data_IF_474921241038
#
_entry.id   IF_474921241038
#
_cell.length_a   1.000
_cell.length_b   1.000
_cell.length_c   1.000
_cell.angle_alpha   90.00
_cell.angle_beta   90.00
_cell.angle_gamma   90.00
#
_symmetry.space_group_name_H-M   'P 1'
#
loop_
_entity.id
_entity.type
_entity.pdbx_description
1 polymer ?
#
# COMPACT_ATOMS: atom_id res chain seq x y z
N UNK A 1 -2.41 21.97 -8.78
CA UNK A 1 -1.47 20.99 -8.77
C UNK A 1 -0.71 21.41 -9.41
N UNK A 2 -0.67 22.05 -10.21
CA UNK A 2 0.35 22.69 -11.50
C UNK A 2 1.78 23.54 -10.41
N UNK A 3 1.24 23.70 -9.93
CA UNK A 3 2.40 24.54 -8.83
C UNK A 3 3.33 23.76 -7.64
N UNK A 4 2.53 22.48 -7.90
CA UNK A 4 3.50 21.13 -6.86
C UNK A 4 4.43 20.42 -8.13
N UNK A 5 3.95 20.77 -9.06
CA UNK A 5 4.82 20.02 -10.38
C UNK A 5 6.34 21.08 -10.37
N UNK A 6 6.40 22.06 -10.20
CA UNK A 6 7.33 22.73 -10.26
C UNK A 6 8.28 23.43 -9.30
N UNK A 7 7.52 22.87 -8.23
CA UNK A 7 8.90 22.63 -6.91
C UNK A 7 9.65 21.54 -7.38
N UNK A 8 11.10 22.51 -6.54
CA UNK A 8 12.45 21.41 -7.08
C UNK A 8 12.09 20.35 -5.72
N UNK A 9 11.32 20.09 -5.13
CA UNK A 9 11.02 18.88 -4.06
C UNK A 9 10.21 17.90 -4.71
N UNK A 10 9.67 18.24 -5.94
CA UNK A 10 8.31 17.23 -6.85
C UNK A 10 9.29 15.73 -6.61
N UNK A 11 10.45 15.47 -7.17
CA UNK A 11 10.81 14.41 -7.59
C UNK A 11 11.51 13.37 -6.26
N UNK A 12 11.26 14.33 -4.89
CA UNK A 12 11.15 13.40 -3.50
C UNK A 12 9.92 12.47 -3.51
N UNK A 13 8.91 13.12 -4.46
CA UNK A 13 7.59 11.91 -3.79
C UNK A 13 8.03 10.44 -4.25
N UNK A 14 8.79 10.99 -5.93
CA UNK A 14 8.86 9.65 -6.81
C UNK A 14 10.10 9.11 -6.14
N UNK A 15 11.15 9.34 -5.80
CA UNK A 15 11.85 8.58 -5.28
C UNK A 15 11.32 7.12 -4.78
N UNK A 16 10.52 6.58 -3.96
CA UNK A 16 10.26 5.71 -3.42
C UNK A 16 9.94 4.35 -4.25
N UNK A 17 9.60 5.11 -5.62
CA UNK A 17 9.19 4.21 -6.92
C UNK A 17 10.58 3.41 -7.26
N UNK A 18 11.83 4.18 -7.04
CA UNK A 18 13.08 3.91 -7.87
C UNK A 18 13.80 3.35 -7.01
N UNK A 19 13.35 2.31 -5.77
CA UNK A 19 13.74 1.41 -4.90
C UNK A 19 13.51 0.17 -4.45
N UNK A 20 13.89 -0.39 -5.18
CA UNK A 20 13.79 -2.16 -4.26
C UNK A 20 12.51 -2.32 -3.64
N UNK A 21 11.57 -2.78 -2.98
CA UNK A 21 10.61 -3.47 -2.15
C UNK A 21 11.58 -3.74 -0.60
N UNK A 22 12.74 -4.61 -0.85
CA UNK A 22 13.35 -5.05 0.43
C UNK A 22 14.29 -3.58 0.68
N UNK A 23 14.80 -2.85 0.12
CA UNK A 23 15.33 -1.35 0.43
C UNK A 23 14.49 -0.66 1.48
N UNK A 24 13.21 -0.34 0.84
CA UNK A 24 12.14 0.00 1.70
C UNK A 24 11.60 -0.50 3.09
N UNK A 25 11.43 -1.91 2.85
CA UNK A 25 11.58 -2.48 4.23
C UNK A 25 12.58 -2.19 5.00
N UNK A 26 13.99 -2.17 4.47
CA UNK A 26 15.12 -1.85 5.82
C UNK A 26 15.14 -0.46 5.89
N UNK A 27 14.70 0.23 5.07
CA UNK A 27 14.57 1.60 5.90
C UNK A 27 13.09 1.60 6.89
N UNK A 28 12.35 0.97 6.66
CA UNK A 28 11.27 1.07 7.71
C UNK A 28 11.57 0.31 8.92
N UNK A 29 12.43 -1.20 8.95
CA UNK A 29 12.65 -1.34 9.66
C UNK A 29 13.69 -0.66 10.69
N UNK A 30 14.92 -0.07 10.32
CA UNK A 30 15.91 0.88 10.91
C UNK A 30 15.08 2.23 11.43
N UNK A 31 13.88 2.75 10.93
CA UNK A 31 13.25 3.31 11.66
C UNK A 31 12.24 3.03 12.72
N UNK A 32 11.55 2.50 12.58
CA UNK A 32 10.35 1.43 13.10
C UNK A 32 10.67 0.66 14.51
N UNK A 33 11.63 -0.02 14.19
CA UNK A 33 12.63 -0.95 15.17
C UNK A 33 12.53 -0.57 16.51
N UNK A 34 12.83 -1.10 17.63
CA UNK A 34 12.51 -0.59 18.84
C UNK A 34 14.20 -0.25 19.36
N UNK A 35 14.96 -0.24 18.37
CA UNK A 35 16.87 0.32 18.52
C UNK A 35 16.76 1.04 17.32
N UNK A 36 15.43 1.71 16.57
CA UNK A 36 15.73 2.42 15.64
C UNK A 36 15.70 3.75 15.41
N UNK A 37 15.73 4.50 14.21
CA UNK A 37 16.00 6.09 14.39
C UNK A 37 14.60 7.22 15.28
N UNK A 38 13.59 5.99 15.05
CA UNK A 38 12.42 6.75 16.00
C UNK A 38 12.24 6.43 17.59
N UNK A 39 12.83 5.02 17.88
CA UNK A 39 13.21 5.03 19.46
C UNK A 39 14.42 5.87 20.09
N UNK A 40 15.42 6.03 18.72
CA UNK A 40 16.37 6.61 19.60
C UNK A 40 16.02 8.59 19.57
N UNK A 41 15.03 9.00 19.30
CA UNK A 41 14.98 10.59 18.75
C UNK A 41 13.77 10.83 19.94
N UNK A 42 13.12 9.43 20.27
CA UNK A 42 11.71 9.20 21.69
C UNK A 42 12.53 9.79 22.73
N UNK A 43 13.57 8.83 22.37
CA UNK A 43 14.56 8.69 23.87
C UNK A 43 15.38 10.01 24.37
N UNK A 44 16.04 10.83 23.14
CA UNK A 44 16.67 12.08 23.18
C UNK A 44 15.73 13.18 23.57
N UNK A 45 14.73 13.05 23.40
CA UNK A 45 13.40 13.83 23.60
C UNK A 45 13.09 13.68 24.59
N UNK A 46 13.08 12.40 25.51
CA UNK A 46 12.56 12.33 26.58
C UNK A 46 11.31 11.78 26.85
N UNK A 47 11.07 11.39 25.61
CA UNK A 47 9.80 10.53 25.67
C UNK A 47 9.12 9.26 25.53
N UNK A 48 10.55 8.10 26.15
CA UNK A 48 10.60 7.33 26.55
C UNK A 48 11.95 7.03 27.31
N UNK A 49 11.94 5.79 28.22
CA UNK A 49 12.77 5.95 29.29
C UNK A 49 13.98 4.88 29.23
N UNK A 50 13.74 4.06 27.73
CA UNK A 50 14.46 2.94 27.66
C UNK A 50 14.02 2.69 26.36
N UNK A 51 14.74 1.80 25.86
CA UNK A 51 14.73 0.96 24.45
C UNK A 51 13.25 0.23 24.54
N UNK A 52 13.36 -0.53 25.80
CA UNK A 52 12.09 -1.67 25.92
C UNK A 52 10.58 -0.34 26.08
N UNK A 53 10.41 0.56 25.87
CA UNK A 53 9.55 1.14 27.17
C UNK A 53 8.94 1.80 24.72
N UNK A 54 9.78 2.09 24.12
CA UNK A 54 9.22 2.32 23.15
C UNK A 54 8.65 1.30 22.03
N UNK A 55 7.19 1.44 21.46
CA UNK A 55 6.44 0.62 20.88
C UNK A 55 7.16 -0.08 19.81
N UNK A 56 7.19 -1.67 19.49
CA UNK A 56 7.60 -2.29 18.67
C UNK A 56 6.79 -2.29 17.72
N UNK A 57 6.87 -1.85 16.71
CA UNK A 57 6.39 -1.54 15.11
C UNK A 57 6.72 -2.22 13.91
N UNK A 58 7.54 -3.69 13.98
CA UNK A 58 7.91 -4.40 13.59
C UNK A 58 8.15 -5.45 14.57
N UNK A 59 7.60 -6.49 13.03
CA UNK A 59 7.81 -7.93 13.76
C UNK A 59 6.26 -7.65 15.00
N UNK A 60 5.50 -6.88 14.54
CA UNK A 60 4.13 -6.93 15.31
C UNK A 60 2.81 -7.62 15.07
N UNK A 61 2.29 -8.19 15.89
CA UNK A 61 1.17 -8.93 15.08
C UNK A 61 0.08 -8.49 14.00
N UNK A 62 -0.26 -7.04 14.22
CA UNK A 62 -0.72 -6.12 13.57
C UNK A 62 -0.26 -5.77 11.93
N UNK A 63 0.94 -6.18 11.73
CA UNK A 63 1.71 -5.83 11.01
C UNK A 63 2.04 -4.08 10.00
N UNK A 64 1.91 -3.33 11.40
CA UNK A 64 2.25 -2.22 11.51
C UNK A 64 3.61 -1.48 10.33
N UNK A 65 4.79 -2.19 10.42
CA UNK A 65 5.53 -2.23 9.68
C UNK A 65 5.27 -1.95 8.08
N UNK A 66 4.72 -3.67 8.14
CA UNK A 66 4.41 -4.07 6.43
C UNK A 66 3.51 -3.30 5.77
N UNK A 67 2.54 -2.69 6.75
CA UNK A 67 1.71 -1.64 6.27
C UNK A 67 2.77 -0.20 5.92
N UNK A 68 2.79 0.55 6.93
CA UNK A 68 4.34 1.28 6.79
C UNK A 68 5.00 1.29 5.12
N UNK A 69 6.07 0.22 5.21
CA UNK A 69 6.54 0.39 4.15
C UNK A 69 5.60 0.13 2.49
N UNK A 70 4.29 -0.54 2.82
CA UNK A 70 3.50 -0.65 1.65
C UNK A 70 2.94 0.42 1.09
N UNK A 71 2.63 1.17 2.23
CA UNK A 71 1.92 2.74 1.80
C UNK A 71 3.11 3.87 1.24
N UNK A 72 4.16 3.65 1.79
CA UNK A 72 5.11 4.41 1.25
C UNK A 72 5.81 4.21 -0.42
N UNK A 73 5.47 3.13 -0.67
CA UNK A 73 5.41 2.58 -2.30
C UNK A 73 4.35 3.15 -2.96
N UNK A 74 2.97 2.75 -2.00
CA UNK A 74 2.06 3.28 -3.22
C UNK A 74 1.72 4.58 -3.10
N UNK A 75 2.17 5.15 -2.08
CA UNK A 75 1.88 6.91 -1.85
C UNK A 75 1.87 8.00 -3.37
N UNK A 76 3.02 7.66 -3.73
CA UNK A 76 3.82 8.24 -5.07
C UNK A 76 3.21 7.46 -6.10
N UNK A 77 2.70 6.30 -6.40
CA UNK A 77 2.23 6.09 -7.23
C UNK A 77 1.03 6.07 -7.46
N UNK A 78 0.25 6.29 -6.52
CA UNK A 78 -1.30 7.06 -6.31
C UNK A 78 -1.50 8.29 -6.66
N UNK A 79 -0.31 8.99 -5.95
CA UNK A 79 -0.49 10.15 -6.48
C UNK A 79 -0.72 10.45 -8.23
N UNK A 80 1.00 9.86 -8.71
CA UNK A 80 0.61 10.01 -10.83
C UNK A 80 -0.92 9.57 -10.62
N UNK A 81 -0.92 8.36 -10.14
CA UNK A 81 -2.33 7.83 -11.00
C UNK A 81 -3.77 8.98 -11.20
N UNK A 82 -3.59 9.42 -9.55
CA UNK A 82 -4.94 9.99 -9.47
C UNK A 82 -4.67 11.31 -10.24
N UNK A 83 -3.24 11.80 -10.44
CA UNK A 83 -3.20 12.69 -11.15
C UNK A 83 -3.10 13.32 -12.65
N UNK A 84 -3.57 11.85 -13.24
CA UNK A 84 -3.85 11.51 -14.36
C UNK A 84 -4.82 11.49 -14.27
N UNK A 85 -5.83 10.12 -13.77
CA UNK A 85 -7.51 10.47 -13.88
C UNK A 85 -8.08 11.97 -13.60
N UNK A 86 -7.15 12.90 -12.83
CA UNK A 86 -8.11 14.07 -12.76
C UNK A 86 -7.87 14.58 -14.19
N UNK A 87 -6.55 14.77 -14.55
CA UNK A 87 -6.54 15.46 -15.92
C UNK A 87 -7.37 14.90 -16.90
N UNK A 88 -7.68 13.46 -17.01
CA UNK A 88 -8.26 12.64 -18.65
C UNK A 88 -9.17 12.61 -18.29
N UNK A 89 -9.58 12.75 -17.03
CA UNK A 89 -11.61 12.93 -16.69
C UNK A 89 -12.13 14.46 -16.54
N UNK A 90 -10.77 15.42 -17.11
CA UNK A 90 -10.96 16.62 -16.87
C UNK A 90 -11.99 17.40 -16.36
N UNK A 91 -11.38 16.69 -14.76
CA UNK A 91 -12.22 16.80 -13.20
C UNK A 91 -12.31 18.23 -13.11
N UNK A 92 -11.52 19.18 -13.13
CA UNK A 92 -11.29 20.62 -13.22
C UNK A 92 -12.99 21.30 -13.74
N UNK A 93 -13.53 21.15 -14.83
CA UNK A 93 -14.28 21.49 -15.67
C UNK A 93 -15.78 21.36 -14.28
N UNK A 94 -15.84 19.61 -13.74
CA UNK A 94 -16.73 19.30 -13.24
C UNK A 94 -16.89 20.14 -11.90
N UNK A 95 -15.36 20.38 -11.46
CA UNK A 95 -15.36 21.33 -10.27
C UNK A 95 -15.91 22.79 -9.97
N UNK A 96 -15.54 23.56 -11.70
CA UNK A 96 -15.93 24.47 -12.03
C UNK A 96 -17.88 24.64 -12.06
N UNK A 97 -18.06 23.93 -12.97
CA UNK A 97 -19.56 23.75 -12.57
C UNK A 97 -20.34 23.43 -11.75
N UNK A 98 -19.76 22.74 -10.76
CA UNK A 98 -20.15 22.54 -9.24
C UNK A 98 -20.50 23.90 -8.42
N UNK A 99 -18.90 24.34 -8.10
CA UNK A 99 -18.92 25.56 -7.93
C UNK A 99 -19.75 26.74 -8.28
N UNK A 100 -20.12 27.22 -9.50
CA UNK A 100 -21.20 27.87 -9.86
C UNK A 100 -22.55 27.39 -9.59
N UNK A 101 -22.91 25.89 -9.00
CA UNK A 101 -24.27 25.93 -8.60
C UNK A 101 -23.96 25.54 -6.92
N UNK A 102 -23.05 26.97 -6.22
CA UNK A 102 -22.98 26.54 -4.84
C UNK A 102 -22.63 25.53 -3.89
N UNK A 103 -21.59 24.90 -4.64
CA UNK A 103 -21.39 23.59 -3.89
C UNK A 103 -20.27 24.16 -3.06
N UNK A 104 -19.77 23.63 -1.72
CA UNK A 104 -18.82 24.27 -1.09
C UNK A 104 -17.67 22.78 -1.48
N UNK A 105 -16.76 23.66 -1.06
CA UNK A 105 -15.29 22.86 -1.16
C UNK A 105 -15.23 21.04 -0.84
N UNK A 106 -15.70 20.98 -0.04
CA UNK A 106 -15.91 19.85 1.06
C UNK A 106 -16.84 18.38 0.10
N UNK A 107 -18.26 19.68 -0.33
CA UNK A 107 -19.20 18.97 -1.30
C UNK A 107 -18.62 18.26 -2.64
N UNK A 108 -17.82 19.29 -3.59
CA UNK A 108 -17.23 19.02 -4.26
C UNK A 108 -15.93 18.08 -4.83
N UNK A 109 -15.17 17.78 -3.35
CA UNK A 109 -14.03 16.65 -3.11
C UNK A 109 -15.43 15.34 -2.71
N UNK A 110 -16.39 15.46 -1.98
CA UNK A 110 -17.22 14.43 -1.90
C UNK A 110 -18.03 13.25 -2.83
N UNK A 111 -18.42 14.56 -3.54
CA UNK A 111 -19.80 13.90 -4.11
C UNK A 111 -19.40 14.25 -6.23
N UNK A 112 -18.49 15.35 -6.10
CA UNK A 112 -17.73 14.47 -7.38
C UNK A 112 -16.48 14.20 -7.55
N UNK A 113 -15.29 14.64 -7.14
CA UNK A 113 -14.04 13.73 -6.84
C UNK A 113 -13.89 12.99 -6.89
N UNK A 114 -13.91 12.30 -5.65
CA UNK A 114 -13.67 10.87 -4.86
C UNK A 114 -14.83 10.15 -5.81
N UNK A 115 -15.87 9.93 -6.23
CA UNK A 115 -16.83 9.02 -6.79
C UNK A 115 -16.13 8.72 -8.29
N UNK A 116 -15.88 10.01 -8.89
CA UNK A 116 -14.88 9.58 -10.18
C UNK A 116 -13.59 9.10 -10.28
N UNK A 117 -13.31 9.82 -9.26
CA UNK A 117 -11.30 8.97 -9.06
C UNK A 117 -11.43 7.68 -8.22
N UNK A 118 -12.21 7.09 -7.71
CA UNK A 118 -12.33 5.84 -7.31
C UNK A 118 -12.81 4.72 -8.23
N UNK A 119 -13.82 5.72 -9.25
CA UNK A 119 -14.38 5.00 -10.26
C UNK A 119 -13.39 4.34 -11.29
N UNK A 120 -12.61 5.50 -11.44
CA UNK A 120 -11.30 5.54 -12.56
C UNK A 120 -10.29 4.63 -12.16
N UNK A 121 -9.72 4.28 -10.83
CA UNK A 121 -8.69 4.04 -10.15
C UNK A 121 -9.13 2.28 -9.52
N UNK A 122 -10.08 1.89 -9.60
CA UNK A 122 -10.89 0.53 -9.03
C UNK A 122 -9.83 -0.32 -9.72
N UNK A 123 -10.07 -1.03 -10.69
CA UNK A 123 -8.84 -1.87 -11.38
C UNK A 123 -7.96 -1.48 -11.65
N UNK A 124 -7.45 -0.51 -10.64
CA UNK A 124 -5.66 -0.41 -10.67
C UNK A 124 -5.79 -0.93 -9.24
N UNK A 125 -6.56 -0.35 -7.97
CA UNK A 125 -6.66 -0.40 -7.04
C UNK A 125 -6.67 -1.97 -6.36
N UNK A 126 -7.34 -2.92 -7.12
CA UNK A 126 -7.75 -4.54 -6.85
C UNK A 126 -6.11 -5.26 -7.31
N UNK A 127 -5.53 -4.44 -8.65
CA UNK A 127 -4.29 -5.11 -9.05
C UNK A 127 -3.62 -4.84 -8.16
N UNK A 128 -3.73 -3.36 -7.37
CA UNK A 128 -2.61 -3.40 -6.26
C UNK A 128 -2.80 -3.95 -5.13
N UNK A 129 -3.85 -4.24 -4.83
CA UNK A 129 -4.47 -5.31 -3.67
C UNK A 129 -3.30 -6.61 -3.92
N UNK A 130 -3.46 -7.33 -5.06
CA UNK A 130 -3.42 -8.42 -5.34
C UNK A 130 -1.43 -8.00 -5.26
N UNK A 131 -1.14 -7.40 -5.92
CA UNK A 131 0.51 -7.07 -5.54
C UNK A 131 1.06 -7.42 -4.21
N UNK A 132 -0.27 -6.71 -3.26
CA UNK A 132 0.42 -6.57 -1.93
C UNK A 132 0.07 -8.34 -1.34
N UNK A 133 -0.55 -8.70 -1.94
CA UNK A 133 -1.32 -10.00 -0.99
C UNK A 133 0.08 -10.57 -1.38
N UNK A 134 0.54 -10.80 -2.79
CA UNK A 134 1.83 -11.71 -3.36
C UNK A 134 3.23 -11.46 -2.87
N UNK A 135 3.07 -9.86 -1.94
CA UNK A 135 4.36 -9.69 -1.64
C UNK A 135 5.13 -10.61 -0.70
N UNK A 136 6.46 -10.66 -0.92
CA UNK A 136 7.48 -11.75 0.10
C UNK A 136 8.61 -10.52 0.88
N UNK A 137 9.35 -9.79 0.18
CA UNK A 137 9.96 -9.55 0.57
C UNK A 137 9.94 -8.63 1.78
N UNK A 138 8.94 -7.82 1.96
CA UNK A 138 8.62 -6.71 2.74
C UNK A 138 7.93 -7.96 4.34
N UNK A 139 6.93 -8.38 4.14
CA UNK A 139 6.38 -9.31 4.85
C UNK A 139 7.69 -10.16 5.48
N UNK A 140 8.67 -11.02 5.42
CA UNK A 140 10.24 -11.32 4.93
C UNK A 140 10.65 -10.75 6.36
N UNK A 141 10.78 -9.23 6.33
CA UNK A 141 11.76 -8.70 7.04
C UNK A 141 11.14 -7.72 8.47
N UNK A 142 9.61 -7.40 7.73
CA UNK A 142 9.06 -7.01 8.82
C UNK A 142 7.92 -7.74 9.58
N UNK A 143 7.22 -8.24 8.98
CA UNK A 143 6.87 -9.49 9.50
C UNK A 143 6.69 -10.09 10.69
N UNK A 144 5.83 -9.84 11.47
CA UNK A 144 6.33 -11.75 12.93
C UNK A 144 5.95 -12.90 12.35
N UNK A 145 7.24 -13.13 13.21
CA UNK A 145 7.03 -15.04 13.06
C UNK A 145 5.83 -15.67 13.23
N UNK A 146 5.49 -15.45 14.00
CA UNK A 146 3.73 -16.48 14.47
C UNK A 146 2.99 -15.33 14.80
N UNK A 147 1.48 -14.79 13.85
CA UNK A 147 1.09 -15.76 12.56
C UNK A 147 2.20 -14.92 11.88
N UNK A 148 2.77 -16.10 10.75
CA UNK A 148 3.42 -15.51 9.62
C UNK A 148 2.42 -15.22 8.26
N UNK A 149 2.79 -14.52 7.21
CA UNK A 149 2.54 -13.97 6.48
C UNK A 149 2.26 -15.59 5.51
N UNK A 150 1.08 -15.91 4.88
CA UNK A 150 1.48 -16.97 3.69
C UNK A 150 2.54 -17.28 2.51
N UNK A 151 2.75 -15.82 2.11
CA UNK A 151 4.01 -15.73 0.75
C UNK A 151 5.21 -16.60 1.58
N UNK A 152 5.37 -15.82 2.99
CA UNK A 152 6.87 -16.19 3.65
C UNK A 152 7.08 -17.84 4.11
N UNK A 153 6.04 -18.15 4.13
CA UNK A 153 5.39 -19.59 4.77
C UNK A 153 5.82 -20.94 3.47
N UNK A 154 5.10 -20.25 2.66
CA UNK A 154 5.31 -20.96 1.66
C UNK A 154 6.89 -21.02 1.03
N UNK A 155 7.17 -19.73 1.18
CA UNK A 155 8.65 -19.90 0.50
C UNK A 155 9.39 -20.65 1.75
N UNK A 156 9.35 -20.43 2.64
CA UNK A 156 10.19 -21.09 3.97
C UNK A 156 10.03 -22.69 3.87
N UNK A 157 8.81 -22.72 3.87
CA UNK A 157 8.70 -24.11 3.47
C UNK A 157 9.81 -25.31 2.27
N UNK A 158 9.52 -23.96 1.24
CA UNK A 158 10.40 -24.70 -0.14
C UNK A 158 11.67 -24.82 -0.11
N UNK A 159 12.13 -24.42 0.60
CA UNK A 159 13.94 -23.73 1.40
C UNK A 159 14.01 -25.01 2.23
N UNK A 160 12.98 -25.33 2.99
CA UNK A 160 13.78 -26.54 4.23
C UNK A 160 14.03 -27.54 2.78
N UNK A 161 15.40 -28.15 3.84
CA UNK A 161 16.08 -29.09 3.15
C UNK A 161 15.14 -30.61 2.92
N UNK A 162 14.13 -31.15 4.12
CA UNK A 162 13.04 -31.56 4.09
C UNK A 162 11.83 -32.05 3.04
N UNK A 163 11.90 -32.54 2.22
CA UNK A 163 11.30 -32.93 0.58
C UNK A 163 9.97 -33.27 1.11
N UNK A 164 9.51 -33.73 2.81
CA UNK A 164 7.91 -33.75 2.93
C UNK A 164 7.29 -33.02 3.11
N UNK A 165 8.30 -31.71 2.82
CA UNK A 165 7.24 -30.06 3.29
C UNK A 165 6.82 -30.07 1.74
N UNK A 166 7.52 -29.67 1.08
CA UNK A 166 7.36 -29.58 -0.17
C UNK A 166 6.45 -29.54 -0.97
N UNK A 167 5.29 -30.94 -0.79
CA UNK A 167 4.06 -30.94 -1.08
C UNK A 167 3.40 -30.21 -0.44
N UNK A 168 3.43 -29.41 0.26
CA UNK A 168 2.39 -28.65 1.79
C UNK A 168 2.32 -27.41 1.31
N UNK A 169 4.06 -27.18 0.51
CA UNK A 169 4.09 -25.15 0.21
C UNK A 169 3.42 -25.44 -0.92
N UNK A 170 3.29 -26.10 -1.82
CA UNK A 170 2.41 -26.71 -3.14
C UNK A 170 1.22 -26.15 -2.88
N UNK A 171 0.09 -27.24 -2.37
CA UNK A 171 -1.10 -27.32 -1.53
C UNK A 171 -1.90 -25.91 -1.04
N UNK A 172 -0.44 -25.25 0.01
CA UNK A 172 -0.62 -24.10 0.47
C UNK A 172 -0.82 -22.80 -0.78
N UNK A 173 0.24 -23.02 -1.26
CA UNK A 173 0.06 -22.10 -2.89
C UNK A 173 -1.08 -22.09 -3.56
N UNK A 174 -1.30 -23.00 -4.09
CA UNK A 174 -2.51 -23.30 -4.64
C UNK A 174 -3.92 -22.66 -3.80
N UNK A 175 -4.25 -23.22 -3.05
CA UNK A 175 -4.90 -22.48 -2.08
C UNK A 175 -5.26 -21.75 -2.00
N UNK A 176 -4.06 -20.74 -1.73
CA UNK A 176 -3.92 -19.24 -1.79
C UNK A 176 -4.49 -18.33 -3.07
N UNK A 177 -3.49 -18.94 -4.02
CA UNK A 177 -3.98 -18.13 -5.65
C UNK A 177 -4.88 -18.58 -5.55
N UNK A 178 -6.42 -19.65 -5.67
CA UNK A 178 -8.11 -19.91 -5.82
C UNK A 178 -8.42 -18.84 -4.80
N UNK A 179 -8.20 -18.29 -3.46
CA UNK A 179 -8.83 -17.65 -2.66
C UNK A 179 -8.52 -16.59 -3.20
N UNK A 180 -7.19 -15.82 -3.63
CA UNK A 180 -7.38 -14.59 -4.16
C UNK A 180 -7.69 -14.46 -5.67
N UNK A 181 -7.84 -15.06 -6.49
CA UNK A 181 -8.82 -15.34 -8.04
C UNK A 181 -9.91 -15.15 -7.30
N UNK A 182 -10.65 -15.47 -6.53
CA UNK A 182 -12.00 -15.54 -5.74
C UNK A 182 -12.35 -14.52 -5.23
N UNK A 183 -11.83 -13.68 -4.46
CA UNK A 183 -12.13 -12.12 -3.89
C UNK A 183 -11.72 -11.18 -5.16
N UNK A 184 -10.62 -11.55 -6.01
CA UNK A 184 -10.09 -10.56 -7.56
C UNK A 184 -11.58 -10.78 -8.03
N UNK A 185 -12.42 -11.90 -8.45
CA UNK A 185 -13.79 -11.71 -9.04
C UNK A 185 -15.03 -11.27 -8.64
N UNK A 186 -15.00 -11.99 -7.11
CA UNK A 186 -15.78 -11.29 -6.54
C UNK A 186 -16.05 -9.61 -6.10
N UNK A 187 -14.94 -9.08 -6.31
CA UNK A 187 -14.85 -7.99 -6.27
C UNK A 187 -14.75 -6.89 -7.99
N UNK A 188 -14.69 -7.54 -8.81
CA UNK A 188 -14.91 -7.14 -10.19
C UNK A 188 -16.27 -7.46 -10.53
N UNK A 189 -17.16 -8.54 -10.11
CA UNK A 189 -18.48 -8.96 -10.47
C UNK A 189 -19.48 -7.68 -9.45
N UNK A 190 -18.78 -6.87 -9.01
CA UNK A 190 -19.46 -5.81 -7.95
C UNK A 190 -19.51 -4.58 -7.94
N UNK A 191 -18.30 -4.13 -8.85
CA UNK A 191 -18.14 -3.41 -9.87
C UNK A 191 -19.26 -3.02 -11.45
N UNK A 192 -20.44 -1.94 -10.75
CA UNK A 192 -21.62 -1.78 -11.82
C UNK A 192 -20.73 -1.59 -13.45
N UNK A 193 -21.19 -2.38 -14.41
CA UNK A 193 -20.80 -2.51 -15.66
C UNK A 193 -21.14 -0.77 -16.05
N UNK A 194 -20.97 0.13 -15.88
CA UNK A 194 -21.17 1.18 -16.55
C UNK A 194 -20.29 1.87 -18.02
N UNK A 195 -19.56 1.05 -18.27
CA UNK A 195 -18.61 1.24 -19.77
C UNK A 195 -19.39 1.36 -20.74
N UNK A 196 -20.55 1.58 -20.73
CA UNK A 196 -21.69 1.01 -22.37
C UNK A 196 -22.59 2.06 -22.23
N UNK A 197 -21.85 3.53 -22.02
CA UNK A 197 -22.08 5.11 -22.66
C UNK A 197 -21.40 5.92 -23.23
N UNK A 198 -20.59 5.71 -24.05
CA UNK A 198 -19.83 6.37 -25.19
C UNK A 198 -20.40 6.42 -26.65
#
# INVERSE_FOLDING_TARGET
VERWQRGSLSWLVYLPLTLPAMVVAFLVFHTLSGAGLASRLAFRYGLTTGISDFPNWVNDPWGLGIITAHVCMATPFFIILFTNLYRGERLDEYVRLSATLGASPRQQVRHVLLPVLLRGAFPTLVLYFVFVLGSYEIPLLLGSQSPQMVSVLMVRKLQRFDLSDRPQAYVIGVLYVLFVVAVVLRLLRRTPNNARLS
#
